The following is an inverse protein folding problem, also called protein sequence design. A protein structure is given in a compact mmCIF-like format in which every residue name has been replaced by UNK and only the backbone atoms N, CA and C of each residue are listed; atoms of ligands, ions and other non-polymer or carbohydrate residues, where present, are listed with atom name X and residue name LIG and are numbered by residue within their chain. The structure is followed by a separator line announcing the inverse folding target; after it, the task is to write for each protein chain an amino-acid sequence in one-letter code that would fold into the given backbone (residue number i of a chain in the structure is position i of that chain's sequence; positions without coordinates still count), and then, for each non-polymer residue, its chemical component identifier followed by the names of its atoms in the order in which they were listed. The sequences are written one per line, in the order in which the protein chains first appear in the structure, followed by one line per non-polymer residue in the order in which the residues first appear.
data_IF_024925499836
#
_entry.id   IF_024925499836
#
_cell.length_a   1.000
_cell.length_b   1.000
_cell.length_c   1.000
_cell.angle_alpha   90.00
_cell.angle_beta   90.00
_cell.angle_gamma   90.00
#
_symmetry.space_group_name_H-M   'P 1'
#
loop_
_entity.id
_entity.type
_entity.pdbx_description
1 polymer ?
#
# COMPACT_ATOMS: atom_id res chain seq x y z
N UNK A 1 -22.53 12.81 -2.87
CA UNK A 1 -21.56 13.90 -2.11
C UNK A 1 -20.42 13.48 -2.13
N UNK A 2 -19.27 13.98 -2.85
CA UNK A 2 -18.15 13.97 -2.95
C UNK A 2 -17.25 14.31 -1.66
N UNK A 3 -16.42 13.38 -1.39
CA UNK A 3 -15.86 13.68 -0.33
C UNK A 3 -14.34 14.64 -0.53
N UNK A 4 -13.86 15.74 0.39
CA UNK A 4 -13.90 16.89 -0.29
C UNK A 4 -12.27 16.34 -0.12
N UNK A 5 -11.32 17.12 -1.14
CA UNK A 5 -9.82 16.44 -1.38
C UNK A 5 -9.02 17.08 -0.21
N UNK A 6 -8.67 16.15 0.67
CA UNK A 6 -7.30 17.00 1.87
C UNK A 6 -6.27 16.98 1.00
N UNK A 7 -5.71 18.04 1.79
CA UNK A 7 -4.58 19.04 1.26
C UNK A 7 -3.08 17.90 1.02
N UNK A 8 -2.82 18.32 0.14
CA UNK A 8 -1.56 17.42 -0.20
C UNK A 8 -0.67 17.10 1.24
N UNK A 9 -0.51 18.28 1.61
CA UNK A 9 0.25 18.95 3.08
C UNK A 9 0.30 17.96 4.26
N UNK A 10 -0.71 17.40 4.33
CA UNK A 10 -1.06 15.99 5.59
C UNK A 10 -0.22 14.96 5.79
N UNK A 11 -0.32 14.57 3.97
CA UNK A 11 -0.15 13.20 3.76
C UNK A 11 1.28 13.60 3.55
N UNK A 12 1.99 14.34 3.24
CA UNK A 12 3.44 14.36 3.32
C UNK A 12 4.22 14.77 4.68
N UNK A 13 3.75 15.33 5.91
CA UNK A 13 3.97 15.07 6.60
C UNK A 13 3.60 13.80 7.51
N UNK A 14 2.76 12.51 7.07
CA UNK A 14 2.59 11.32 7.77
C UNK A 14 3.57 10.52 6.97
N UNK A 15 4.10 10.64 5.66
CA UNK A 15 5.17 10.17 4.96
C UNK A 15 6.57 10.39 5.91
N UNK A 16 7.06 11.75 6.25
CA UNK A 16 8.05 12.18 6.85
C UNK A 16 8.04 11.75 8.14
N UNK A 17 6.73 11.00 9.00
CA UNK A 17 7.11 10.83 10.52
C UNK A 17 7.10 8.86 10.48
N UNK A 18 6.44 8.41 9.22
CA UNK A 18 6.79 7.13 8.86
C UNK A 18 8.41 6.71 8.29
N UNK A 19 8.81 7.76 8.25
CA UNK A 19 10.59 7.67 7.99
C UNK A 19 10.82 7.52 6.60
N UNK A 20 10.11 7.69 5.68
CA UNK A 20 9.95 7.51 4.35
C UNK A 20 10.64 8.82 3.46
N UNK A 21 10.65 9.62 3.97
CA UNK A 21 11.46 11.31 3.75
C UNK A 21 13.09 11.43 4.21
N UNK A 22 13.22 9.93 5.07
CA UNK A 22 15.08 10.38 5.24
C UNK A 22 15.46 9.88 4.21
N UNK A 23 16.41 10.45 4.05
CA UNK A 23 17.68 10.42 2.83
C UNK A 23 18.11 8.92 2.97
N UNK A 24 18.27 7.87 3.44
CA UNK A 24 18.38 6.63 3.78
C UNK A 24 17.53 5.75 3.25
N UNK A 25 16.34 6.05 3.58
CA UNK A 25 14.85 5.96 2.74
C UNK A 25 14.07 5.96 1.62
N UNK A 26 15.04 7.46 0.91
CA UNK A 26 14.56 8.40 -0.26
C UNK A 26 14.82 7.45 -1.22
N UNK A 27 15.65 6.95 -1.52
CA UNK A 27 16.57 5.74 -2.50
C UNK A 27 15.55 4.76 -2.72
N UNK A 28 14.93 4.58 -1.74
CA UNK A 28 14.46 2.69 -1.46
C UNK A 28 12.92 3.17 -1.83
N UNK A 29 12.73 4.59 -1.56
CA UNK A 29 11.49 4.84 -2.01
C UNK A 29 10.89 4.97 -3.54
N UNK A 30 12.13 6.07 -3.76
CA UNK A 30 11.82 5.92 -5.28
C UNK A 30 12.18 4.99 -6.32
N UNK A 31 13.30 3.65 -5.80
CA UNK A 31 12.85 2.63 -6.41
C UNK A 31 11.67 1.95 -6.04
N UNK A 32 11.18 2.07 -5.25
CA UNK A 32 9.86 1.78 -5.07
C UNK A 32 8.70 2.15 -6.11
N UNK A 33 9.00 3.60 -6.29
CA UNK A 33 7.99 4.28 -7.16
C UNK A 33 8.40 4.08 -8.40
N UNK A 34 9.29 3.55 -9.07
CA UNK A 34 10.11 3.24 -10.32
C UNK A 34 10.02 2.37 -10.82
N UNK A 35 9.50 1.36 -9.86
CA UNK A 35 9.50 -0.12 -10.30
C UNK A 35 7.87 -0.50 -10.08
N UNK A 36 6.98 0.49 -9.45
CA UNK A 36 5.98 -0.07 -9.64
C UNK A 36 4.41 1.52 -9.28
N UNK A 37 5.25 2.46 -9.97
CA UNK A 37 4.66 4.03 -10.13
C UNK A 37 4.41 4.79 -8.68
N UNK A 38 4.32 6.01 -8.70
CA UNK A 38 3.91 6.61 -8.17
C UNK A 38 2.28 6.23 -7.13
N UNK A 39 2.14 5.32 -6.65
CA UNK A 39 0.62 4.57 -5.86
C UNK A 39 1.34 4.01 -4.86
N UNK A 40 -0.14 3.47 -4.12
CA UNK A 40 -0.37 2.90 -3.13
C UNK A 40 0.73 1.36 -2.84
N UNK A 41 0.73 0.89 -3.71
CA UNK A 41 1.61 -0.54 -3.39
C UNK A 41 2.98 -0.13 -3.93
N UNK A 42 3.60 1.27 -3.76
CA UNK A 42 5.08 1.28 -3.82
C UNK A 42 5.44 1.93 -2.58
N UNK A 43 4.28 2.46 -2.02
CA UNK A 43 4.59 2.74 -0.20
C UNK A 43 4.02 1.16 0.46
N UNK A 44 3.30 0.65 0.39
CA UNK A 44 3.26 -1.21 0.73
C UNK A 44 4.33 -1.80 0.48
N UNK A 45 5.28 -1.66 -0.47
CA UNK A 45 6.70 -2.26 -0.58
C UNK A 45 7.76 -1.74 -0.02
N UNK A 46 7.89 -0.39 0.09
CA UNK A 46 8.83 0.00 0.92
C UNK A 46 8.67 -0.05 2.18
N UNK A 47 7.37 -0.28 2.98
CA UNK A 47 6.83 -0.39 4.66
C UNK A 47 7.54 -2.28 4.54
N UNK A 48 6.90 -2.75 3.51
CA UNK A 48 7.83 -4.34 3.79
C UNK A 48 8.88 -4.74 3.40
N UNK A 49 9.44 -3.50 2.76
CA UNK A 49 10.93 -3.88 3.08
C UNK A 49 11.63 -3.09 4.60
N UNK A 50 11.15 -1.79 4.88
CA UNK A 50 11.85 -1.25 5.57
C UNK A 50 11.45 -1.92 7.38
N UNK A 51 10.47 -2.46 7.25
CA UNK A 51 10.07 -3.24 8.49
C UNK A 51 9.38 -4.41 8.28
N UNK A 52 9.86 -5.88 7.66
CA UNK A 52 9.65 -6.90 6.93
C UNK A 52 8.48 -7.44 8.21
N UNK A 53 8.50 -7.86 9.44
CA UNK A 53 8.72 -8.19 10.70
C UNK A 53 7.55 -8.06 11.58
N UNK A 54 7.45 -6.87 11.51
CA UNK A 54 6.78 -5.57 12.14
C UNK A 54 4.89 -5.98 11.78
N UNK A 55 4.11 -6.13 12.82
CA UNK A 55 2.84 -6.15 12.40
C UNK A 55 2.41 -4.97 11.31
N UNK A 56 1.86 -5.37 10.29
CA UNK A 56 1.32 -4.15 9.57
C UNK A 56 -0.42 -3.50 9.97
N UNK A 57 -0.86 -5.23 9.97
CA UNK A 57 -2.59 -5.05 10.53
C UNK A 57 -2.60 -6.25 11.39
N UNK A 58 -3.64 -5.50 12.51
CA UNK A 58 -4.29 -6.70 13.77
C UNK A 58 -5.70 -6.59 12.73
N UNK A 59 -6.31 -7.98 12.97
CA UNK A 59 -6.83 -8.33 12.77
C UNK A 59 -7.83 -8.98 14.12
N UNK A 60 -9.23 -9.68 14.17
CA UNK A 60 -9.43 -10.19 16.17
C UNK A 60 -8.80 -10.68 16.45
N UNK A 61 -8.62 -12.03 15.50
CA UNK A 61 -7.54 -13.15 15.77
C UNK A 61 -6.33 -13.43 15.08
N UNK A 62 -6.21 -12.42 13.79
CA UNK A 62 -4.63 -12.46 13.36
C UNK A 62 -4.23 -11.40 12.97
N UNK A 63 -2.72 -11.62 13.55
CA UNK A 63 -1.68 -10.36 13.07
C UNK A 63 -0.82 -10.50 11.71
N UNK A 64 -0.72 -9.89 10.56
CA UNK A 64 -0.17 -10.03 9.47
C UNK A 64 0.69 -8.44 9.72
N UNK A 65 2.00 -9.17 9.23
CA UNK A 65 3.54 -8.61 8.85
C UNK A 65 3.51 -8.07 7.50
N UNK A 66 4.38 -6.59 7.53
CA UNK A 66 4.89 -6.21 6.35
C UNK A 66 4.95 -6.72 5.29
N UNK A 67 5.47 -7.70 5.32
CA UNK A 67 5.78 -8.53 4.49
C UNK A 67 4.84 -9.63 3.53
N UNK A 68 4.60 -10.43 4.92
CA UNK A 68 2.81 -10.82 4.49
C UNK A 68 1.94 -10.06 3.76
N UNK A 69 1.91 -9.07 4.11
CA UNK A 69 0.41 -7.96 3.46
C UNK A 69 1.15 -7.98 2.34
N UNK A 70 2.34 -7.67 1.58
CA UNK A 70 3.07 -6.96 0.26
C UNK A 70 3.00 -8.27 -0.68
N UNK A 71 3.25 -9.38 -0.03
CA UNK A 71 2.99 -10.75 -0.91
C UNK A 71 1.56 -11.05 -0.77
N UNK A 72 0.87 -11.02 -0.53
CA UNK A 72 -0.55 -11.13 -0.60
C UNK A 72 -1.73 -10.17 -1.62
N UNK A 73 -1.14 -9.46 -0.87
CA UNK A 73 -1.76 -7.70 -2.43
C UNK A 73 -1.45 -8.39 -3.59
N UNK A 74 0.34 -8.78 -4.07
CA UNK A 74 0.74 -9.17 -5.28
C UNK A 74 -0.05 -10.23 -5.59
N UNK A 75 -0.47 -11.52 -4.94
CA UNK A 75 -0.95 -12.34 -5.46
C UNK A 75 -2.50 -12.12 -5.35
N UNK A 76 -3.86 -11.81 -5.15
CA UNK A 76 -4.48 -10.94 -5.23
C UNK A 76 -4.64 -10.57 -6.11
N UNK A 77 -3.42 -9.13 -6.56
CA UNK A 77 -3.73 -8.41 -8.25
C UNK A 77 -3.69 -9.34 -9.14
N UNK A 78 -2.72 -10.11 -9.13
CA UNK A 78 -2.10 -11.02 -10.19
C UNK A 78 -3.51 -12.21 -10.48
N UNK A 79 -3.99 -12.49 -9.43
CA UNK A 79 -5.47 -13.38 -9.81
C UNK A 79 -6.09 -12.63 -10.06
N UNK A 80 -6.41 -11.34 -9.72
CA UNK A 80 -7.42 -10.78 -10.40
C UNK A 80 -7.71 -9.83 -11.38
N UNK A 81 -6.14 -9.69 -12.08
CA UNK A 81 -5.27 -9.40 -13.48
C UNK A 81 -6.19 -10.29 -14.52
N UNK A 82 -6.22 -11.71 -14.41
CA UNK A 82 -6.88 -12.57 -15.17
C UNK A 82 -8.20 -12.59 -15.44
N UNK A 83 -8.90 -11.63 -14.96
CA UNK A 83 -10.34 -11.28 -15.21
C UNK A 83 -10.73 -10.46 -16.20
N UNK A 84 -11.21 -10.10 -16.76
CA UNK A 84 -11.50 -9.02 -17.93
C UNK A 84 -11.69 -8.01 -17.41
N UNK A 85 -13.18 -7.97 -16.15
CA UNK A 85 -13.60 -7.00 -15.29
C UNK A 85 -12.45 -6.43 -14.38
N UNK A 86 -12.05 -6.51 -14.53
CA UNK A 86 -10.75 -5.82 -13.91
C UNK A 86 -9.24 -5.26 -14.16
N UNK A 87 -9.72 -5.00 -15.67
CA UNK A 87 -8.62 -4.65 -16.70
C UNK A 87 -8.81 -2.96 -16.16
N UNK A 88 -7.47 -2.68 -16.70
CA UNK A 88 -7.61 -0.83 -16.26
C UNK A 88 -8.31 -0.21 -16.17
N UNK A 89 -8.41 0.82 -15.26
CA UNK A 89 -8.94 1.78 -15.49
C UNK A 89 -10.68 1.87 -15.10
N UNK A 90 -11.17 0.28 -15.10
CA UNK A 90 -12.63 0.68 -14.34
C UNK A 90 -12.59 0.81 -13.25
N UNK A 91 -14.09 1.16 -12.30
CA UNK A 91 -14.35 1.49 -11.19
C UNK A 91 -14.56 0.10 -10.54
N UNK A 92 -14.10 -0.56 -9.43
CA UNK A 92 -14.95 -1.43 -8.69
C UNK A 92 -15.41 -1.15 -7.22
N UNK A 93 -16.71 -2.16 -6.93
CA UNK A 93 -17.07 -0.98 -5.82
C UNK A 93 -16.67 -2.80 -5.16
N UNK A 94 -16.61 -2.34 -3.48
CA UNK A 94 -15.61 -3.18 -2.64
C UNK A 94 -16.60 -3.21 -1.22
N UNK A 95 -17.39 -4.36 -0.86
CA UNK A 95 -18.45 -4.51 0.51
C UNK A 95 -17.42 -5.31 1.25
N UNK A 96 -16.69 -4.82 2.29
CA UNK A 96 -15.69 -5.49 2.95
C UNK A 96 -15.78 -5.61 4.47
N UNK A 97 -15.89 -5.94 5.61
CA UNK A 97 -15.62 -5.41 7.36
C UNK A 97 -14.61 -5.26 7.41
N UNK A 98 -14.40 -4.18 8.25
CA UNK A 98 -13.00 -3.82 9.09
C UNK A 98 -12.14 -5.13 9.18
N UNK A 99 -11.97 -6.09 8.44
CA UNK A 99 -11.02 -7.29 8.68
C UNK A 99 -9.94 -6.77 7.41
N UNK A 100 -8.27 -7.41 8.09
CA UNK A 100 -7.30 -7.86 7.37
C UNK A 100 -7.66 -8.31 5.93
#
# INVERSE_FOLDING_TARGET
MSAPFKPFSDGLKLLYQAGFLHPRNLSALAFGMLRHGFNLQALLYQAARLHPFQTAVCGNDSRTDWQTLYLDSRRYASVLSEYPAWRQRRKTAVLCRNTP
#
